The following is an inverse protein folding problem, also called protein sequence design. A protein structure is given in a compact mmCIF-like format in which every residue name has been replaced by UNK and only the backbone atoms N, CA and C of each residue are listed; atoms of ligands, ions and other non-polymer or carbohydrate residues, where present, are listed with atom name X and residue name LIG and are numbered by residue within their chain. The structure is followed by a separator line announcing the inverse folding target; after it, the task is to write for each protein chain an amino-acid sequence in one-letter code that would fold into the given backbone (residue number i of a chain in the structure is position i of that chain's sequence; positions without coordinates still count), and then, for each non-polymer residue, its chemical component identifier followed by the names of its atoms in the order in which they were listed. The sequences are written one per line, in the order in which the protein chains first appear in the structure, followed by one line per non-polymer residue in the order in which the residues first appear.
data_IF_615612907876
#
_entry.id   IF_615612907876
#
_cell.length_a   1.000
_cell.length_b   1.000
_cell.length_c   1.000
_cell.angle_alpha   90.00
_cell.angle_beta   90.00
_cell.angle_gamma   90.00
#
_symmetry.space_group_name_H-M   'P 1'
#
loop_
_entity.id
_entity.type
_entity.pdbx_description
1 polymer ?
#
# COMPACT_ATOMS: atom_id res chain seq x y z
N UNK A 1 -54.41 -12.72 -33.49
CA UNK A 1 -53.93 -12.20 -32.15
C UNK A 1 -52.43 -12.59 -32.34
N UNK A 2 -51.26 -12.66 -32.18
CA UNK A 2 -50.13 -13.08 -31.86
C UNK A 2 -49.04 -12.58 -32.49
N UNK A 3 -48.92 -11.27 -31.97
CA UNK A 3 -47.32 -10.42 -32.40
C UNK A 3 -46.95 -10.06 -30.82
N UNK A 4 -47.55 -9.80 -29.99
CA UNK A 4 -46.88 -9.18 -28.53
C UNK A 4 -46.46 -9.72 -27.72
N UNK A 5 -46.61 -10.83 -27.93
CA UNK A 5 -46.15 -12.11 -26.98
C UNK A 5 -44.24 -11.88 -27.19
N UNK A 6 -43.54 -11.92 -28.06
CA UNK A 6 -42.54 -12.32 -28.78
C UNK A 6 -41.46 -10.77 -27.87
N UNK A 7 -42.10 -10.32 -28.14
CA UNK A 7 -41.18 -8.55 -27.62
C UNK A 7 -41.09 -8.85 -25.94
N UNK A 8 -41.50 -9.51 -24.81
CA UNK A 8 -41.47 -9.79 -23.64
C UNK A 8 -40.56 -10.74 -23.41
N UNK A 9 -40.09 -11.41 -24.49
CA UNK A 9 -38.75 -12.22 -24.04
C UNK A 9 -37.52 -12.12 -24.05
N UNK A 10 -37.21 -10.35 -24.32
CA UNK A 10 -36.10 -10.18 -25.16
C UNK A 10 -35.44 -9.39 -23.95
N UNK A 11 -36.35 -8.59 -23.34
CA UNK A 11 -36.20 -7.81 -21.58
C UNK A 11 -35.84 -8.50 -20.40
N UNK A 12 -35.60 -9.73 -20.45
CA UNK A 12 -35.03 -10.26 -19.35
C UNK A 12 -33.55 -11.08 -19.81
N UNK A 13 -32.79 -10.17 -20.40
CA UNK A 13 -31.53 -10.69 -20.91
C UNK A 13 -30.82 -9.48 -20.12
N UNK A 14 -30.11 -9.53 -18.72
CA UNK A 14 -29.64 -8.63 -18.32
C UNK A 14 -28.10 -8.44 -19.51
N UNK A 15 -27.78 -7.40 -19.91
CA UNK A 15 -26.62 -7.32 -21.18
C UNK A 15 -25.71 -7.50 -20.26
N UNK A 16 -24.84 -8.76 -21.11
CA UNK A 16 -23.65 -8.56 -20.01
C UNK A 16 -22.71 -7.45 -20.13
N UNK A 17 -22.79 -6.34 -21.14
CA UNK A 17 -21.76 -5.51 -21.03
C UNK A 17 -22.40 -4.13 -19.79
N UNK A 18 -24.13 -4.39 -19.70
CA UNK A 18 -23.89 -3.24 -18.28
C UNK A 18 -23.87 -3.74 -17.34
N UNK A 19 -23.48 -5.04 -17.32
CA UNK A 19 -23.11 -5.69 -15.94
C UNK A 19 -21.76 -5.83 -15.44
N UNK A 20 -20.93 -5.73 -16.73
CA UNK A 20 -19.67 -5.34 -17.04
C UNK A 20 -19.10 -4.02 -16.96
N UNK A 21 -19.83 -2.92 -17.65
CA UNK A 21 -19.78 -1.58 -17.08
C UNK A 21 -19.98 -1.26 -15.81
N UNK A 22 -21.07 -1.61 -15.07
CA UNK A 22 -21.51 -1.08 -13.47
C UNK A 22 -20.09 -1.84 -12.65
N UNK A 23 -19.47 -3.30 -12.84
CA UNK A 23 -18.20 -3.87 -12.17
C UNK A 23 -16.87 -3.18 -12.61
N UNK A 24 -16.80 -2.49 -13.45
CA UNK A 24 -15.83 -1.66 -14.25
C UNK A 24 -15.60 -0.76 -13.23
N UNK A 25 -16.60 0.23 -13.14
CA UNK A 25 -16.59 1.59 -12.51
C UNK A 25 -16.20 1.15 -11.28
N UNK A 26 -16.96 0.00 -10.44
CA UNK A 26 -16.56 -0.13 -9.01
C UNK A 26 -15.17 -0.69 -8.82
N UNK A 27 -14.65 -1.41 -9.88
CA UNK A 27 -13.21 -1.76 -9.71
C UNK A 27 -12.40 -0.92 -9.57
N UNK A 28 -12.66 0.00 -10.60
CA UNK A 28 -11.80 1.38 -10.66
C UNK A 28 -11.49 2.42 -9.40
N UNK A 29 -12.93 2.64 -8.87
CA UNK A 29 -12.93 3.29 -7.93
C UNK A 29 -12.45 2.46 -6.62
N UNK A 30 -12.39 1.00 -6.49
CA UNK A 30 -11.78 0.10 -5.24
C UNK A 30 -10.27 0.39 -5.59
N UNK A 31 -9.90 0.80 -7.07
CA UNK A 31 -8.47 0.56 -7.11
C UNK A 31 -7.78 2.04 -7.14
N UNK A 32 -8.38 3.01 -7.15
CA UNK A 32 -8.21 4.67 -6.98
C UNK A 32 -8.41 4.72 -5.13
N UNK A 33 -8.97 4.10 -4.58
CA UNK A 33 -9.76 3.75 -2.70
C UNK A 33 -8.14 2.78 -2.30
N UNK A 34 -7.37 2.42 -2.76
CA UNK A 34 -6.39 1.61 -2.23
C UNK A 34 -6.80 0.22 -1.36
N UNK A 35 -7.69 -0.12 -2.13
CA UNK A 35 -9.03 -1.56 -1.77
C UNK A 35 -8.70 -2.73 -2.60
N UNK A 36 -7.22 -2.54 -2.35
CA UNK A 36 -6.52 -3.80 -3.23
C UNK A 36 -7.40 -5.46 -3.87
N UNK A 37 -7.64 -5.89 -2.39
CA UNK A 37 -7.90 -6.95 -2.51
C UNK A 37 -9.16 -7.15 -2.69
N UNK A 38 -10.21 -6.08 -2.57
CA UNK A 38 -11.70 -5.66 -3.29
C UNK A 38 -11.63 -5.35 -4.62
N UNK A 39 -10.49 -4.75 -5.15
CA UNK A 39 -10.08 -4.86 -6.32
C UNK A 39 -9.98 -6.19 -7.36
N UNK A 40 -9.00 -6.91 -6.67
CA UNK A 40 -8.78 -8.16 -7.04
C UNK A 40 -10.08 -8.99 -7.24
N UNK A 41 -10.96 -9.02 -5.88
CA UNK A 41 -12.36 -9.44 -6.35
C UNK A 41 -13.34 -9.49 -7.41
N UNK A 42 -12.83 -7.73 -7.93
CA UNK A 42 -14.03 -7.56 -8.43
C UNK A 42 -13.92 -7.87 -9.95
N UNK A 43 -12.18 -7.51 -10.08
CA UNK A 43 -11.45 -7.86 -11.44
C UNK A 43 -12.03 -9.66 -11.91
N UNK A 44 -11.65 -10.39 -10.92
CA UNK A 44 -12.06 -12.00 -11.41
C UNK A 44 -13.71 -11.96 -11.25
N UNK A 45 -14.92 -11.23 -10.99
CA UNK A 45 -15.35 -11.15 -11.58
C UNK A 45 -16.15 -10.40 -12.62
N UNK A 46 -15.26 -10.11 -13.13
CA UNK A 46 -15.41 -9.34 -14.52
C UNK A 46 -15.23 -10.75 -15.53
N UNK A 47 -13.95 -11.15 -15.16
CA UNK A 47 -13.41 -12.63 -15.60
C UNK A 47 -14.34 -13.75 -16.18
N UNK A 48 -14.94 -13.75 -15.15
CA UNK A 48 -16.43 -14.31 -15.23
C UNK A 48 -17.30 -14.51 -16.08
N UNK A 49 -17.94 -13.22 -16.43
CA UNK A 49 -18.81 -13.17 -17.72
C UNK A 49 -18.22 -13.32 -18.86
N UNK A 50 -19.89 -13.73 -19.37
CA UNK A 50 -19.72 -14.34 -20.97
C UNK A 50 -19.58 -13.35 -21.52
N UNK A 51 -18.09 -12.62 -21.62
CA UNK A 51 -17.52 -11.23 -22.36
C UNK A 51 -16.01 -12.69 -23.45
N UNK A 52 -16.02 -12.01 -24.41
CA UNK A 52 -14.82 -12.22 -25.57
C UNK A 52 -13.36 -12.02 -24.67
N UNK A 53 -12.39 -12.81 -24.64
CA UNK A 53 -11.59 -12.73 -24.47
C UNK A 53 -10.62 -11.47 -24.64
N UNK A 54 -10.73 -10.75 -26.68
CA UNK A 54 -10.39 -9.59 -26.80
C UNK A 54 -11.13 -8.15 -26.00
N UNK A 55 -12.26 -8.37 -25.31
CA UNK A 55 -13.18 -7.45 -24.77
C UNK A 55 -12.28 -6.10 -24.06
N UNK A 56 -12.56 -4.84 -24.54
CA UNK A 56 -11.50 -3.88 -23.66
C UNK A 56 -12.16 -4.02 -22.06
N UNK A 57 -13.22 -4.13 -22.07
CA UNK A 57 -13.44 -4.61 -20.22
C UNK A 57 -12.35 -5.54 -19.81
N UNK A 58 -12.46 -6.46 -20.30
CA UNK A 58 -11.68 -7.90 -19.71
C UNK A 58 -10.66 -7.59 -19.83
N UNK A 59 -9.77 -6.91 -20.56
CA UNK A 59 -8.40 -7.03 -20.56
C UNK A 59 -8.00 -5.77 -19.60
N UNK A 60 -8.81 -4.95 -19.19
CA UNK A 60 -8.43 -3.78 -18.73
C UNK A 60 -8.81 -4.13 -16.93
N UNK A 61 -9.54 -5.13 -17.17
CA UNK A 61 -10.21 -5.60 -15.63
C UNK A 61 -9.16 -6.33 -14.97
N UNK A 62 -8.51 -7.15 -15.86
CA UNK A 62 -6.94 -7.53 -15.70
C UNK A 62 -6.10 -6.90 -15.52
N UNK A 63 -5.45 -5.91 -16.07
CA UNK A 63 -4.78 -5.14 -15.87
C UNK A 63 -4.59 -4.37 -14.85
N UNK A 64 -5.82 -4.35 -14.13
CA UNK A 64 -6.02 -3.89 -12.63
C UNK A 64 -5.65 -4.80 -12.03
N UNK A 65 -6.37 -5.77 -11.94
CA UNK A 65 -5.98 -7.05 -10.90
C UNK A 65 -4.36 -7.09 -10.61
N UNK A 66 -4.06 -7.18 -11.85
CA UNK A 66 -2.01 -7.39 -12.12
C UNK A 66 -1.55 -6.10 -11.48
N UNK A 67 -2.05 -4.89 -11.04
CA UNK A 67 -1.51 -3.89 -10.43
C UNK A 67 -1.52 -4.42 -9.33
N UNK A 68 -2.87 -4.95 -8.95
CA UNK A 68 -3.36 -5.01 -7.21
C UNK A 68 -2.66 -5.90 -6.40
N UNK A 69 -2.56 -6.65 -7.19
CA UNK A 69 -1.97 -8.11 -6.76
C UNK A 69 -0.39 -7.67 -6.56
N UNK A 70 0.12 -6.86 -7.59
CA UNK A 70 1.60 -6.92 -7.42
C UNK A 70 1.43 -5.79 -5.96
N UNK A 71 1.01 -4.93 -5.80
CA UNK A 71 1.11 -4.44 -4.87
C UNK A 71 0.41 -4.73 -3.32
N UNK A 72 -0.40 -5.72 -3.31
CA UNK A 72 -0.34 -6.64 -2.12
C UNK A 72 0.85 -7.11 -1.50
N UNK A 73 1.52 -8.11 -2.77
CA UNK A 73 3.06 -8.39 -2.68
C UNK A 73 3.76 -7.80 -1.89
N UNK A 74 3.70 -6.86 -2.43
CA UNK A 74 4.97 -5.26 -2.09
C UNK A 74 4.63 -4.71 -1.11
N UNK A 75 3.71 -4.98 0.12
CA UNK A 75 2.86 -4.84 1.15
C UNK A 75 3.31 -5.84 2.03
N UNK A 76 3.24 -7.13 1.36
CA UNK A 76 3.62 -8.32 2.38
C UNK A 76 4.98 -8.60 2.40
N UNK A 77 5.71 -8.17 1.81
CA UNK A 77 7.19 -7.75 1.44
C UNK A 77 7.93 -7.07 2.32
N UNK A 78 7.08 -5.72 2.29
CA UNK A 78 7.31 -4.83 2.82
C UNK A 78 7.37 -5.03 4.65
N UNK A 79 5.91 -5.67 4.91
CA UNK A 79 6.03 -6.27 6.46
C UNK A 79 7.42 -7.18 7.01
N UNK A 80 7.34 -6.70 8.28
CA UNK A 80 8.31 -7.82 9.02
C UNK A 80 8.89 -6.48 10.52
N UNK A 81 10.15 -7.27 10.50
CA UNK A 81 10.56 -6.36 11.69
C UNK A 81 12.23 -6.08 10.90
N UNK A 82 12.62 -4.65 10.94
CA UNK A 82 13.62 -3.93 11.24
C UNK A 82 14.53 -3.30 11.82
N UNK A 83 15.64 -3.36 11.99
CA UNK A 83 16.79 -3.24 12.98
C UNK A 83 17.49 -1.82 11.87
N UNK A 84 18.00 -1.07 13.11
CA UNK A 84 18.81 -0.26 12.64
C UNK A 84 20.04 -0.97 12.52
N UNK A 85 20.69 -0.67 11.46
CA UNK A 85 21.62 -0.93 10.77
C UNK A 85 23.17 0.10 10.77
N UNK A 86 22.86 1.16 10.40
CA UNK A 86 23.38 2.63 9.98
C UNK A 86 22.65 3.78 10.59
N UNK A 87 23.16 4.64 11.60
CA UNK A 87 22.31 6.03 11.61
C UNK A 87 23.53 7.37 11.31
N UNK A 88 22.91 8.12 11.07
CA UNK A 88 23.21 9.38 10.50
C UNK A 88 22.80 10.95 10.71
N UNK A 89 23.25 11.35 11.24
CA UNK A 89 22.97 13.13 11.38
C UNK A 89 23.58 14.23 10.43
N UNK A 90 22.43 14.66 9.96
CA UNK A 90 22.75 15.53 8.81
C UNK A 90 22.07 16.89 8.97
N UNK A 91 23.09 17.84 9.84
CA UNK A 91 22.98 19.25 10.36
C UNK A 91 22.94 20.52 9.32
N UNK A 92 23.00 19.76 7.73
CA UNK A 92 22.81 20.74 6.58
C UNK A 92 24.09 21.35 6.11
N UNK A 93 25.67 20.81 6.84
CA UNK A 93 26.99 21.40 6.37
C UNK A 93 27.60 20.24 6.79
N UNK A 94 27.07 19.17 7.22
CA UNK A 94 27.81 17.85 7.33
C UNK A 94 27.46 16.70 7.88
N UNK A 95 27.82 14.93 7.09
CA UNK A 95 27.11 14.04 7.64
C UNK A 95 27.97 12.90 8.40
N UNK A 96 27.55 13.32 9.64
CA UNK A 96 28.31 12.71 10.58
C UNK A 96 27.33 11.28 11.42
N UNK A 97 27.90 9.83 11.56
CA UNK A 97 27.12 8.67 12.11
C UNK A 97 26.98 9.17 13.90
N UNK A 98 26.58 8.44 14.05
CA UNK A 98 25.91 8.27 15.57
C UNK A 98 25.53 7.38 16.53
N UNK A 99 25.63 6.84 17.64
CA UNK A 99 25.09 5.66 17.82
C UNK A 99 23.92 5.53 18.31
N UNK A 100 23.02 4.40 17.46
CA UNK A 100 21.44 4.30 17.95
C UNK A 100 21.76 3.28 17.43
N UNK A 101 20.57 2.63 18.07
CA UNK A 101 19.93 0.72 18.06
C UNK A 101 18.58 0.70 18.26
N UNK A 102 17.60 -0.80 17.84
CA UNK A 102 16.62 -0.97 18.47
C UNK A 102 15.97 -1.35 17.22
N UNK A 103 14.63 -1.92 16.93
CA UNK A 103 14.05 -2.17 15.85
C UNK A 103 12.32 -1.77 15.84
N UNK A 104 12.20 -1.69 14.33
CA UNK A 104 10.54 -1.69 14.15
C UNK A 104 10.23 -2.47 13.40
N UNK A 105 8.76 -2.84 13.87
CA UNK A 105 7.93 -3.61 13.40
C UNK A 105 6.96 -3.29 12.65
N UNK A 106 6.89 -3.62 11.00
CA UNK A 106 5.81 -2.95 10.11
C UNK A 106 5.29 -4.07 10.09
N UNK A 107 3.86 -3.44 10.14
CA UNK A 107 2.73 -4.89 9.82
C UNK A 107 1.43 -3.65 8.78
N UNK A 108 1.36 -4.49 7.90
CA UNK A 108 0.00 -3.85 7.04
C UNK A 108 -1.25 -4.55 7.40
N UNK A 109 -2.19 -3.71 7.70
CA UNK A 109 -3.41 -4.51 8.45
C UNK A 109 -4.27 -5.23 6.93
N UNK A 110 -5.16 -6.35 7.61
CA UNK A 110 -5.84 -6.81 7.04
C UNK A 110 -7.23 -6.58 6.79
N UNK A 111 -7.84 -6.20 5.05
CA UNK A 111 -6.96 -6.88 4.29
C UNK A 111 -6.11 -5.74 3.64
N UNK A 112 -4.55 -6.28 3.40
CA UNK A 112 -3.42 -5.61 3.28
C UNK A 112 -3.64 -4.15 2.58
N UNK A 113 -3.78 -2.85 3.36
CA UNK A 113 -3.96 -1.36 3.11
C UNK A 113 -2.50 -0.91 3.14
N UNK A 114 -2.49 -0.10 2.41
CA UNK A 114 -1.32 1.11 2.63
C UNK A 114 -1.41 1.87 4.22
N UNK A 115 -2.60 1.27 5.00
CA UNK A 115 -2.34 1.74 6.40
C UNK A 115 -1.47 0.69 6.91
N UNK A 116 -0.48 1.38 7.85
CA UNK A 116 0.42 0.54 8.28
C UNK A 116 0.59 0.63 9.96
N UNK A 117 0.59 -0.43 10.70
CA UNK A 117 1.05 -0.07 12.22
C UNK A 117 2.46 -0.79 12.18
N UNK A 118 3.21 0.74 12.67
CA UNK A 118 4.77 0.81 13.04
C UNK A 118 4.87 0.74 14.58
N UNK A 119 5.03 -0.09 15.10
CA UNK A 119 5.61 -0.46 16.30
C UNK A 119 7.48 -0.47 16.69
N UNK A 120 7.92 0.50 17.41
CA UNK A 120 9.04 1.09 18.12
C UNK A 120 9.39 0.27 18.97
N UNK A 121 10.61 -0.75 18.97
CA UNK A 121 11.22 -1.35 20.29
C UNK A 121 12.63 -0.92 20.24
N UNK A 122 12.68 -0.43 21.57
CA UNK A 122 14.03 0.20 22.34
C UNK A 122 14.76 1.27 20.88
N UNK A 123 13.84 1.52 20.04
CA UNK A 123 14.37 2.66 19.02
C UNK A 123 14.79 4.08 18.76
N UNK A 124 16.27 4.44 18.55
CA UNK A 124 16.79 5.66 19.50
C UNK A 124 18.15 5.61 19.15
N UNK A 125 18.31 6.89 20.04
CA UNK A 125 19.59 7.23 20.79
C UNK A 125 19.79 6.30 22.25
N UNK A 126 20.97 6.10 22.54
CA UNK A 126 21.11 5.38 23.86
C UNK A 126 20.39 6.09 25.12
N UNK A 127 20.36 7.51 24.73
CA UNK A 127 19.65 8.18 25.72
C UNK A 127 18.35 9.23 25.59
N UNK A 128 17.98 8.38 24.18
CA UNK A 128 16.22 8.72 24.12
C UNK A 128 15.56 7.54 23.50
N UNK A 129 15.13 6.38 23.86
CA UNK A 129 14.86 5.17 22.98
C UNK A 129 13.30 5.45 23.38
N UNK A 130 12.57 4.89 21.86
CA UNK A 130 11.29 4.96 21.92
C UNK A 130 10.82 3.54 21.82
N UNK A 131 9.41 3.08 22.70
CA UNK A 131 9.32 1.93 22.87
C UNK A 131 7.51 1.89 22.79
N UNK A 132 7.03 2.61 21.55
CA UNK A 132 5.65 3.03 21.48
C UNK A 132 5.08 2.04 19.64
N UNK A 133 3.99 2.89 19.65
CA UNK A 133 3.32 2.12 18.52
C UNK A 133 2.85 3.58 17.67
N UNK A 134 2.60 3.57 16.09
CA UNK A 134 2.07 4.56 15.79
C UNK A 134 1.14 3.85 14.09
N UNK A 135 0.19 4.38 13.99
CA UNK A 135 -0.25 3.92 12.39
C UNK A 135 0.47 5.28 11.07
N UNK A 136 0.67 4.76 10.33
CA UNK A 136 1.16 5.50 8.97
C UNK A 136 0.39 4.97 8.22
N UNK A 137 0.05 6.07 7.27
CA UNK A 137 -1.18 5.74 6.12
C UNK A 137 0.41 6.07 5.18
N UNK A 138 0.68 4.99 4.32
CA UNK A 138 1.61 5.06 2.93
C UNK A 138 1.41 5.22 1.59
N UNK A 139 1.98 5.67 1.14
CA UNK A 139 1.35 6.35 -0.52
C UNK A 139 1.68 5.21 -1.43
N UNK A 140 1.71 4.83 -2.68
CA UNK A 140 1.80 3.58 -3.38
C UNK A 140 3.01 3.26 -4.05
N UNK A 141 3.94 4.12 -3.66
CA UNK A 141 5.72 4.23 -4.12
C UNK A 141 6.26 3.46 -2.30
N UNK A 142 5.40 3.34 -1.53
CA UNK A 142 5.63 2.73 0.12
C UNK A 142 6.67 4.17 0.83
N UNK A 143 6.53 5.50 0.32
CA UNK A 143 6.47 6.26 1.04
C UNK A 143 5.43 6.93 2.17
N UNK A 144 5.79 7.81 3.39
CA UNK A 144 5.25 8.36 4.16
C UNK A 144 5.64 9.43 4.75
N UNK A 145 5.04 10.48 5.25
CA UNK A 145 5.47 11.78 5.85
C UNK A 145 4.27 11.89 6.58
N UNK A 146 5.05 12.06 7.77
CA UNK A 146 4.00 12.59 8.93
C UNK A 146 5.01 13.73 9.95
N UNK A 147 3.71 14.76 10.05
CA UNK A 147 4.16 16.09 10.84
C UNK A 147 3.92 15.85 12.38
N UNK A 148 5.00 16.58 12.64
CA UNK A 148 4.95 16.31 13.74
C UNK A 148 5.28 18.38 15.23
N UNK A 149 4.75 18.12 15.76
CA UNK A 149 4.54 19.33 16.68
C UNK A 149 6.52 20.17 16.11
N UNK A 150 7.62 19.71 16.36
CA UNK A 150 8.91 20.25 16.09
C UNK A 150 9.57 19.62 14.95
N UNK A 151 8.65 19.17 13.76
CA UNK A 151 9.66 18.73 12.46
C UNK A 151 8.65 17.57 11.79
N UNK A 152 9.33 16.55 10.88
CA UNK A 152 8.80 15.48 10.20
C UNK A 152 9.40 14.41 10.55
N UNK A 153 8.53 13.04 10.19
CA UNK A 153 9.12 11.92 10.32
C UNK A 153 8.51 11.80 8.90
N UNK A 154 10.08 10.67 8.41
CA UNK A 154 9.39 10.30 7.27
C UNK A 154 9.48 8.27 6.77
N UNK A 155 9.19 8.11 5.96
CA UNK A 155 9.57 6.78 5.79
C UNK A 155 9.23 6.15 4.31
N UNK A 156 10.64 5.32 4.64
CA UNK A 156 10.87 4.94 2.47
C UNK A 156 11.48 3.70 2.59
N UNK A 157 10.47 2.82 2.07
CA UNK A 157 10.73 1.48 1.77
C UNK A 157 11.53 1.00 0.87
N UNK A 158 12.75 0.33 0.33
CA UNK A 158 13.60 0.48 -0.44
C UNK A 158 13.99 -0.88 -0.82
N UNK A 159 15.07 -1.43 -1.40
CA UNK A 159 15.42 -2.70 -1.57
C UNK A 159 16.13 -3.19 -0.83
N UNK A 160 17.23 -2.08 0.24
CA UNK A 160 17.72 -2.58 0.74
C UNK A 160 17.00 -2.50 2.41
N UNK A 161 15.82 -1.64 2.71
CA UNK A 161 15.26 -2.00 3.95
C UNK A 161 14.41 -0.79 4.38
N UNK A 162 14.33 -0.13 5.36
CA UNK A 162 13.86 0.82 5.49
C UNK A 162 14.42 2.12 6.17
N UNK A 163 14.28 3.40 5.47
CA UNK A 163 14.84 4.37 6.05
C UNK A 163 13.33 5.46 6.79
N UNK A 164 14.16 5.66 8.15
CA UNK A 164 13.06 6.92 9.09
C UNK A 164 14.08 7.64 8.96
N UNK A 165 13.39 8.63 8.58
CA UNK A 165 14.27 10.31 9.14
C UNK A 165 13.41 11.24 9.88
N UNK A 166 14.03 12.06 11.26
CA UNK A 166 13.54 12.54 11.68
C UNK A 166 14.06 14.39 11.58
N UNK A 167 13.48 15.08 10.78
CA UNK A 167 13.52 16.21 10.66
C UNK A 167 13.32 17.20 11.70
N UNK A 168 13.88 18.46 11.96
CA UNK A 168 13.53 19.11 12.83
C UNK A 168 14.50 20.21 12.85
N UNK A 169 14.52 21.26 14.20
CA UNK A 169 15.53 22.37 13.87
C UNK A 169 16.72 22.03 13.97
N UNK A 170 17.72 21.64 14.41
CA UNK A 170 18.92 20.63 14.75
C UNK A 170 19.61 19.99 13.16
N UNK A 171 18.34 19.54 12.15
CA UNK A 171 18.57 19.08 11.06
C UNK A 171 17.87 17.38 11.12
N UNK A 172 18.48 16.28 10.54
CA UNK A 172 17.80 15.11 9.60
C UNK A 172 18.84 14.25 10.88
N UNK A 173 18.02 13.69 11.42
CA UNK A 173 18.48 12.13 11.94
C UNK A 173 17.96 11.34 11.03
N UNK A 174 18.82 10.54 9.79
CA UNK A 174 18.36 9.11 9.39
C UNK A 174 18.81 8.14 10.10
N UNK A 175 17.39 7.38 9.94
CA UNK A 175 17.85 5.82 10.53
C UNK A 175 18.23 4.47 9.32
N UNK A 176 18.64 4.14 8.69
CA UNK A 176 19.12 3.15 7.64
C UNK A 176 18.54 1.73 8.35
N UNK A 177 17.58 0.77 8.41
CA UNK A 177 17.28 -0.23 9.27
C UNK A 177 16.96 -0.95 7.84
N UNK A 178 17.83 -2.53 7.98
CA UNK A 178 18.23 -3.93 7.47
C UNK A 178 16.65 -4.82 8.09
N UNK A 179 15.75 -5.44 7.13
CA UNK A 179 15.01 -6.41 7.51
C UNK A 179 15.36 -7.40 8.04
N UNK A 180 15.12 -7.88 9.72
CA UNK A 180 15.59 -8.64 10.11
C UNK A 180 15.52 -10.23 9.88
N UNK A 181 15.72 -10.80 9.26
CA UNK A 181 15.98 -12.02 8.39
C UNK A 181 14.85 -13.33 9.06
N UNK A 182 13.71 -13.77 8.34
CA UNK A 182 13.03 -14.41 9.47
C UNK A 182 12.98 -15.63 9.62
#
# INVERSE_FOLDING_TARGET
MGQYTKAVDQATRQDPMDDAAQLMVRLETQFASYHFHDAVTTARKIEQLPLTQDNSVRLRAKSIQLSAEAMIERLKQAAGTYQIERSILDDGLQEQSFPATGQVKVSFGKPHTLLATIQYEQFGTTDATRSDTETVRFEPDLSARLAQSEGLVSYVFSRAGLTVTFEGPGGKRIYQLKKADQ
#
